data_IF_397975449443
#
_entry.id   IF_397975449443
#
_cell.length_a   1.000
_cell.length_b   1.000
_cell.length_c   1.000
_cell.angle_alpha   90.00
_cell.angle_beta   90.00
_cell.angle_gamma   90.00
#
_symmetry.space_group_name_H-M   'P 1'
#
loop_
_entity.id
_entity.type
_entity.pdbx_description
1 polymer ?
#
# COMPACT_ATOMS: atom_id res chain seq x y z
N UNK A 1 16.85 -18.45 7.24
CA UNK A 1 16.58 -18.28 6.08
C UNK A 1 14.71 -18.60 6.54
N UNK A 2 14.13 -16.87 6.46
CA UNK A 2 12.61 -16.99 6.33
C UNK A 2 11.48 -17.63 5.47
N UNK A 3 10.74 -18.12 5.61
CA UNK A 3 9.94 -18.71 4.27
C UNK A 3 9.52 -17.66 3.20
N UNK A 4 9.69 -16.71 3.96
CA UNK A 4 9.15 -15.25 3.22
C UNK A 4 10.21 -15.53 1.91
N UNK A 5 11.20 -15.48 2.53
CA UNK A 5 12.43 -15.36 1.39
C UNK A 5 12.99 -16.40 0.27
N UNK A 6 11.85 -17.70 0.39
CA UNK A 6 11.63 -18.56 -0.20
C UNK A 6 10.73 -18.08 -1.84
N UNK A 7 10.23 -16.98 -1.37
CA UNK A 7 8.57 -16.76 -2.28
C UNK A 7 9.22 -14.79 -3.29
N UNK A 8 10.17 -15.05 -2.61
CA UNK A 8 10.60 -13.84 -3.68
C UNK A 8 10.37 -12.55 -3.81
N UNK A 9 9.67 -12.55 -2.57
CA UNK A 9 9.01 -10.94 -2.56
C UNK A 9 9.32 -10.12 -1.90
N UNK A 10 10.76 -10.30 -1.15
CA UNK A 10 11.73 -9.71 -0.89
C UNK A 10 11.73 -9.05 0.65
N UNK A 11 11.83 -7.70 1.19
CA UNK A 11 12.51 -7.20 2.42
C UNK A 11 10.88 -6.80 2.64
N UNK A 12 10.38 -7.48 3.75
CA UNK A 12 8.99 -7.00 4.52
C UNK A 12 9.48 -5.57 5.76
N UNK A 13 8.19 -4.88 5.56
CA UNK A 13 8.23 -3.95 5.97
C UNK A 13 6.68 -3.69 6.96
N UNK A 14 6.39 -3.73 8.14
CA UNK A 14 4.78 -4.10 8.89
C UNK A 14 4.56 -2.57 9.61
N UNK A 15 3.52 -2.61 9.26
CA UNK A 15 3.01 -0.88 10.10
C UNK A 15 2.17 -1.30 10.74
N UNK A 16 2.04 -0.93 12.22
CA UNK A 16 0.98 -1.75 13.44
C UNK A 16 0.00 -1.03 12.81
N UNK A 17 -1.43 -1.85 13.57
CA UNK A 17 -2.29 -0.88 13.26
C UNK A 17 -2.84 0.44 13.80
N UNK A 18 -3.34 1.43 13.00
CA UNK A 18 -3.27 2.91 13.23
C UNK A 18 -4.91 3.29 12.64
N UNK A 19 -5.51 4.27 13.02
CA UNK A 19 -6.80 4.50 12.62
C UNK A 19 -6.88 5.15 11.15
N UNK A 20 -7.92 4.79 10.17
CA UNK A 20 -7.63 5.13 8.84
C UNK A 20 -7.55 6.61 9.02
N UNK A 21 -6.85 7.14 7.65
CA UNK A 21 -6.08 8.53 7.36
C UNK A 21 -7.93 8.92 7.53
N UNK A 22 -7.53 10.37 8.29
CA UNK A 22 -8.74 11.69 7.93
C UNK A 22 -8.71 12.75 7.01
N UNK A 23 -7.11 12.20 6.36
CA UNK A 23 -7.06 13.31 5.53
C UNK A 23 -7.19 13.27 3.99
N UNK A 24 -8.60 14.86 3.47
CA UNK A 24 -8.59 14.44 1.96
C UNK A 24 -8.10 15.50 1.02
N UNK A 25 -6.19 14.90 1.36
CA UNK A 25 -5.60 15.44 0.52
C UNK A 25 -4.24 14.49 -0.02
N UNK A 26 -3.62 14.97 -0.61
CA UNK A 26 -2.45 14.22 -1.30
C UNK A 26 -1.12 14.91 -0.97
N UNK A 27 -0.04 14.22 -0.55
CA UNK A 27 0.14 12.56 -0.35
C UNK A 27 -1.10 11.83 0.72
N UNK A 28 -1.36 12.86 1.95
CA UNK A 28 -2.48 11.79 2.79
C UNK A 28 -1.59 12.24 4.06
N UNK A 29 -1.97 10.85 4.57
CA UNK A 29 -1.18 10.35 6.08
C UNK A 29 0.34 8.95 5.11
N UNK A 30 1.04 9.97 5.34
CA UNK A 30 2.38 8.74 5.44
C UNK A 30 2.41 7.87 6.05
N UNK A 31 2.44 6.79 4.98
CA UNK A 31 2.80 5.00 5.94
C UNK A 31 3.80 4.37 5.79
N UNK A 32 4.23 5.04 4.62
CA UNK A 32 6.17 4.16 4.25
C UNK A 32 7.01 5.76 3.59
N UNK A 33 8.28 5.60 4.31
CA UNK A 33 9.06 6.37 3.56
C UNK A 33 9.92 5.60 2.54
N UNK A 34 10.65 6.13 1.18
CA UNK A 34 11.19 5.18 0.95
C UNK A 34 12.55 6.33 0.59
N UNK A 35 13.64 5.96 0.54
CA UNK A 35 14.76 6.68 0.79
C UNK A 35 16.45 6.01 0.59
N UNK A 36 17.29 6.52 -0.22
CA UNK A 36 18.12 6.56 -0.65
C UNK A 36 18.17 5.72 -1.97
N UNK A 37 17.09 5.81 -2.66
CA UNK A 37 17.02 5.55 -4.43
C UNK A 37 15.67 4.99 -4.59
N UNK A 38 15.56 3.99 -6.08
CA UNK A 38 14.55 3.43 -6.54
C UNK A 38 14.59 2.30 -5.74
N UNK A 39 13.33 1.81 -5.49
CA UNK A 39 12.73 0.45 -4.82
C UNK A 39 11.91 0.04 -6.00
N UNK A 40 11.63 -1.48 -6.06
CA UNK A 40 10.37 -2.12 -6.31
C UNK A 40 9.45 -2.37 -5.35
N UNK A 41 8.28 -2.37 -5.02
CA UNK A 41 7.37 -2.56 -4.12
C UNK A 41 6.96 -4.00 -4.98
N UNK A 42 6.68 -5.01 -4.60
CA UNK A 42 6.39 -6.49 -4.80
C UNK A 42 4.95 -6.55 -4.17
N UNK A 43 4.87 -5.99 -3.15
CA UNK A 43 3.14 -5.82 -2.90
C UNK A 43 2.94 -5.38 -1.47
N UNK A 44 1.87 -5.23 -1.73
CA UNK A 44 1.50 -4.24 -0.34
C UNK A 44 -0.53 -4.78 0.15
N UNK A 45 -0.40 -5.49 1.32
CA UNK A 45 -1.42 -5.55 1.85
C UNK A 45 -1.58 -5.05 3.38
N UNK A 46 -3.26 -4.51 3.29
CA UNK A 46 -4.19 -4.07 4.46
C UNK A 46 -4.65 -5.03 4.73
N UNK A 47 -4.92 -4.81 6.03
CA UNK A 47 -6.12 -5.87 7.25
C UNK A 47 -6.84 -4.94 7.71
N UNK A 48 -8.18 -4.87 7.69
CA UNK A 48 -9.06 -4.21 8.65
C UNK A 48 -8.90 -4.86 10.21
N UNK A 49 -8.55 -3.62 11.13
CA UNK A 49 -8.83 -4.60 12.26
C UNK A 49 -10.07 -3.89 13.18
N UNK A 50 -10.52 -2.84 12.59
CA UNK A 50 -11.78 -2.22 13.11
C UNK A 50 -12.71 -1.65 11.79
N UNK A 51 -13.95 -2.34 11.65
CA UNK A 51 -14.76 -2.19 10.92
C UNK A 51 -14.97 0.12 10.35
N UNK A 52 -14.64 0.39 9.03
CA UNK A 52 -15.11 1.89 8.77
C UNK A 52 -16.48 2.18 8.93
N UNK A 53 -16.81 2.91 9.67
CA UNK A 53 -17.89 3.79 10.16
C UNK A 53 -19.05 4.18 8.93
N UNK A 54 -18.84 4.21 7.55
CA UNK A 54 -19.42 4.62 6.57
C UNK A 54 -18.71 4.81 5.37
N UNK A 55 -19.48 5.44 4.66
CA UNK A 55 -18.85 5.58 2.87
C UNK A 55 -17.97 6.31 2.78
N UNK A 56 -16.45 5.84 2.60
CA UNK A 56 -15.34 6.90 1.90
C UNK A 56 -14.91 5.86 0.94
N UNK A 57 -14.11 6.66 0.21
CA UNK A 57 -13.09 5.84 -0.63
C UNK A 57 -11.57 6.23 -0.28
N UNK A 58 -10.91 5.16 0.11
CA UNK A 58 -9.40 5.43 0.33
C UNK A 58 -8.50 4.91 -1.12
N UNK A 59 -7.09 5.78 -1.15
CA UNK A 59 -6.52 5.68 -2.06
C UNK A 59 -4.68 5.87 -1.38
N UNK A 60 -4.09 5.41 -2.72
CA UNK A 60 -2.51 5.18 -2.51
C UNK A 60 -1.74 6.38 -3.21
N UNK A 61 -1.09 7.29 -2.77
CA UNK A 61 -0.25 8.39 -2.95
C UNK A 61 0.78 8.34 -3.05
N UNK A 62 2.18 8.32 -3.93
CA UNK A 62 3.21 7.99 -3.68
C UNK A 62 3.95 10.18 -4.31
N UNK A 63 4.73 10.83 -3.11
CA UNK A 63 4.84 11.68 -3.30
C UNK A 63 6.54 11.51 -3.19
N UNK A 64 7.01 11.88 -4.66
CA UNK A 64 8.61 12.02 -4.24
C UNK A 64 9.21 12.94 -4.26
N UNK A 65 10.41 12.47 -3.53
CA UNK A 65 10.95 13.89 -2.91
C UNK A 65 11.28 15.16 -3.97
N UNK A 66 11.39 14.11 -5.14
CA UNK A 66 11.71 15.33 -6.54
C UNK A 66 10.41 14.81 -7.66
N UNK A 67 9.88 15.76 -7.81
CA UNK A 67 8.83 15.87 -8.54
C UNK A 67 7.09 15.99 -8.17
N UNK A 68 5.97 15.36 -8.90
CA UNK A 68 4.79 15.65 -8.64
C UNK A 68 4.13 14.04 -8.18
N UNK A 69 3.41 14.20 -7.19
CA UNK A 69 2.39 13.57 -6.99
C UNK A 69 1.75 12.33 -7.71
N UNK A 70 1.77 11.25 -7.39
CA UNK A 70 1.28 10.31 -8.32
C UNK A 70 0.30 9.32 -7.59
N UNK A 71 -0.79 9.21 -8.44
CA UNK A 71 -1.59 8.17 -7.37
C UNK A 71 -1.46 6.48 -8.15
N UNK A 72 -1.13 5.95 -7.43
CA UNK A 72 -0.64 4.36 -6.86
C UNK A 72 -1.64 3.44 -7.16
N UNK A 73 -3.18 3.66 -7.37
CA UNK A 73 -4.17 2.95 -7.59
C UNK A 73 -5.51 3.94 -7.64
N UNK A 74 -6.53 4.06 -8.23
CA UNK A 74 -7.97 4.62 -8.15
C UNK A 74 -8.22 4.30 -6.55
N UNK A 75 -8.80 5.25 -6.28
CA UNK A 75 -9.94 4.91 -4.60
C UNK A 75 -10.57 4.64 -4.91
N UNK A 76 -10.91 3.91 -3.90
CA UNK A 76 -11.20 2.59 -3.86
C UNK A 76 -12.81 2.71 -2.64
N UNK A 77 -13.94 2.13 -2.29
CA UNK A 77 -14.87 2.11 -1.61
C UNK A 77 -14.51 1.57 0.00
N UNK A 78 -14.53 2.06 0.72
CA UNK A 78 -14.16 1.08 1.86
C UNK A 78 -15.80 0.65 2.62
N UNK A 79 -16.80 1.21 1.69
CA UNK A 79 -17.90 0.85 2.48
C UNK A 79 -17.97 -0.53 2.36
N UNK A 80 -18.92 -1.24 3.60
CA UNK A 80 -18.90 -3.04 3.44
C UNK A 80 -17.85 -3.36 3.94
N UNK A 81 -16.62 -2.93 3.95
CA UNK A 81 -15.26 -3.46 4.79
C UNK A 81 -16.20 -4.37 6.20
N UNK A 82 -15.68 -5.56 6.56
CA UNK A 82 -15.96 -6.19 7.59
C UNK A 82 -14.24 -5.99 8.44
N UNK A 83 -14.38 -6.44 9.34
CA UNK A 83 -12.95 -6.87 10.04
C UNK A 83 -12.84 -7.92 9.91
N UNK A 84 -11.58 -7.95 8.93
CA UNK A 84 -10.36 -9.53 8.38
C UNK A 84 -10.71 -9.26 7.31
N UNK A 85 -11.17 -8.24 6.63
CA UNK A 85 -10.95 -7.79 5.29
C UNK A 85 -9.61 -7.35 5.09
N UNK A 86 -9.29 -7.64 3.90
CA UNK A 86 -7.94 -7.51 3.13
C UNK A 86 -8.19 -6.64 1.99
N UNK A 87 -7.45 -6.00 2.07
CA UNK A 87 -6.93 -4.90 0.69
C UNK A 87 -5.25 -5.37 -0.08
N UNK A 88 -5.80 -4.80 -0.67
CA UNK A 88 -4.28 -4.38 -1.85
C UNK A 88 -4.43 -3.95 -3.12
N UNK A 89 -3.58 -3.57 -3.90
CA UNK A 89 -3.35 -2.69 -5.24
C UNK A 89 -2.87 -3.71 -6.85
N UNK A 90 -3.80 -3.61 -7.17
CA UNK A 90 -3.02 -4.00 -8.38
C UNK A 90 -1.41 -4.33 -9.22
N UNK A 91 -1.00 -3.38 -8.58
CA UNK A 91 0.67 -3.24 -8.95
C UNK A 91 0.26 -2.80 -10.28
N UNK A 92 -0.42 -2.30 -11.23
CA UNK A 92 -0.90 -1.61 -12.35
C UNK A 92 -0.96 -0.11 -11.52
N UNK A 93 -0.24 1.06 -12.21
CA UNK A 93 -0.52 2.18 -11.68
C UNK A 93 -1.91 2.43 -12.67
N UNK A 94 -2.55 3.63 -11.66
CA UNK A 94 -4.45 3.89 -11.95
C UNK A 94 -5.21 2.72 -12.07
N UNK A 95 -4.90 1.41 -11.65
CA UNK A 95 -6.00 0.67 -11.61
C UNK A 95 -6.33 1.14 -10.15
N UNK A 96 -7.41 0.19 -10.08
CA UNK A 96 -7.93 0.13 -8.70
C UNK A 96 -7.60 -0.48 -7.64
N UNK A 97 -7.74 -0.18 -6.19
CA UNK A 97 -7.62 -1.18 -4.79
C UNK A 97 -8.90 -2.46 -5.31
N UNK A 98 -7.83 -3.26 -5.52
CA UNK A 98 -8.27 -5.03 -5.17
C UNK A 98 -9.41 -4.64 -4.35
N UNK A 99 -10.60 -6.06 -3.91
CA UNK A 99 -11.46 -5.48 -3.74
C UNK A 99 -11.75 -5.92 -2.29
N UNK A 100 -13.00 -4.78 -1.22
CA UNK A 100 -13.29 -5.51 -0.50
C UNK A 100 -14.45 -6.84 -0.62
N UNK A 101 -14.73 -7.74 0.31
CA UNK A 101 -15.79 -8.60 0.66
C UNK A 101 -14.41 -9.96 -0.02
N UNK A 102 -13.70 -10.93 1.07
CA UNK A 102 -13.37 -12.39 0.26
C UNK A 102 -12.04 -12.02 1.08
N UNK A 103 -11.62 -12.73 1.81
CA UNK A 103 -9.99 -13.07 2.42
C UNK A 103 -8.78 -13.48 1.05
N UNK A 104 -9.08 -12.89 0.34
CA UNK A 104 -8.09 -13.00 -1.05
C UNK A 104 -8.03 -11.14 -1.58
N UNK A 105 -6.74 -11.07 -1.08
CA UNK A 105 -5.18 -10.27 -2.07
C UNK A 105 -4.66 -10.68 -2.78
N UNK A 106 -4.27 -9.55 -3.41
CA UNK A 106 -3.48 -9.62 -5.22
C UNK A 106 -2.23 -11.15 -4.76
N UNK A 107 -2.45 -11.29 -6.15
CA UNK A 107 -0.86 -11.86 -6.47
C UNK A 107 0.24 -11.02 -6.25
N UNK A 108 1.16 -11.40 -5.45
CA UNK A 108 2.48 -10.71 -4.53
C UNK A 108 3.05 -11.82 -5.33
N UNK A 109 4.43 -11.49 -6.09
CA UNK A 109 5.15 -12.22 -7.08
C UNK A 109 4.20 -12.61 -8.09
N UNK A 110 5.69 -12.02 -9.33
CA UNK A 110 5.85 -12.70 -10.53
C UNK A 110 6.00 -14.55 -10.44
N UNK A 111 5.10 -15.46 -10.90
CA UNK A 111 5.76 -16.69 -11.87
C UNK A 111 5.52 -16.08 -12.99
N UNK A 112 6.58 -16.07 -13.83
CA UNK A 112 7.14 -16.00 -15.22
C UNK A 112 5.68 -15.49 -15.70
N UNK A 113 5.49 -14.11 -15.84
CA UNK A 113 4.72 -13.12 -16.95
C UNK A 113 3.58 -12.03 -16.88
N UNK A 114 2.93 -12.57 -15.61
CA UNK A 114 1.88 -11.57 -15.83
C UNK A 114 2.12 -10.28 -14.28
N UNK A 115 2.51 -9.07 -13.95
CA UNK A 115 2.48 -8.11 -13.60
C UNK A 115 3.49 -8.07 -11.93
N UNK A 116 4.02 -6.97 -12.81
CA UNK A 116 5.40 -6.61 -12.13
C UNK A 116 5.34 -5.56 -11.10
N UNK A 117 6.03 -5.41 -10.29
CA UNK A 117 5.28 -4.66 -9.07
C UNK A 117 5.88 -2.89 -9.39
N UNK A 118 5.14 -2.14 -8.44
CA UNK A 118 5.25 -0.96 -8.87
C UNK A 118 7.10 -0.50 -8.47
N UNK A 119 7.62 0.24 -9.61
CA UNK A 119 8.87 0.88 -9.64
C UNK A 119 8.76 2.66 -8.83
N UNK A 120 9.39 2.53 -7.61
CA UNK A 120 8.96 4.25 -6.73
C UNK A 120 10.56 4.60 -6.31
N UNK A 121 11.01 5.77 -6.76
CA UNK A 121 11.60 6.93 -6.10
C UNK A 121 11.59 7.08 -4.59
N UNK A 122 12.65 7.76 -4.39
CA UNK A 122 12.62 8.54 -3.06
C UNK A 122 11.40 9.23 -2.66
N UNK A 123 10.92 9.29 -1.38
CA UNK A 123 9.49 9.83 -1.13
C UNK A 123 8.48 9.21 0.03
N UNK A 124 7.89 9.84 -0.27
CA UNK A 124 6.44 9.34 0.84
C UNK A 124 5.27 8.27 0.05
N UNK A 125 5.16 7.35 0.83
CA UNK A 125 4.30 6.55 -0.16
C UNK A 125 2.71 6.94 1.21
N UNK A 126 1.56 7.78 0.55
CA UNK A 126 0.69 7.56 1.63
C UNK A 126 -0.41 7.25 0.95
N UNK A 127 -1.90 7.17 1.77
CA UNK A 127 -2.99 7.39 2.02
C UNK A 127 -3.96 8.66 2.04
N UNK A 128 -4.45 8.82 1.61
CA UNK A 128 -5.62 9.65 2.16
C UNK A 128 -7.10 9.20 1.72
N UNK A 129 -7.99 9.56 2.31
CA UNK A 129 -9.75 9.11 1.84
C UNK A 129 -10.27 10.75 1.36
N UNK A 130 -11.24 10.54 0.59
CA UNK A 130 -12.29 11.68 0.94
C UNK A 130 -13.17 12.08 1.51
N UNK A 131 -13.16 11.64 2.68
CA UNK A 131 -13.77 12.23 4.06
C UNK A 131 -12.83 11.40 5.57
N UNK A 132 -13.27 12.14 6.72
CA UNK A 132 -12.54 11.54 7.45
C UNK A 132 -13.39 10.37 8.08
N UNK A 133 -12.78 9.23 8.55
CA UNK A 133 -13.82 8.14 9.03
C UNK A 133 -13.13 7.55 10.12
N UNK A 134 -14.06 6.60 10.95
CA UNK A 134 -13.51 5.65 11.63
C UNK A 134 -12.78 4.41 11.35
N UNK A 135 -12.64 3.40 12.03
CA UNK A 135 -11.69 2.11 11.98
C UNK A 135 -10.22 2.43 12.26
N UNK A 136 -9.77 1.03 11.82
CA UNK A 136 -8.35 0.80 11.75
C UNK A 136 -8.04 0.16 11.27
N UNK A 137 -6.80 -0.13 10.29
CA UNK A 137 -6.34 -1.07 10.07
C UNK A 137 -4.66 -1.20 10.24
N UNK A 138 -3.94 -2.55 9.53
CA UNK A 138 -2.77 -2.31 9.47
C UNK A 138 -2.06 -2.93 8.34
N UNK A 139 -0.99 -2.30 8.00
CA UNK A 139 -0.64 -2.54 6.78
C UNK A 139 1.30 -3.24 6.82
N UNK A 140 1.19 -3.97 5.66
CA UNK A 140 2.10 -5.07 5.47
C UNK A 140 2.99 -4.78 4.16
N UNK A 141 4.24 -4.10 3.82
CA UNK A 141 4.79 -4.25 2.54
C UNK A 141 5.86 -4.69 2.09
N UNK A 142 5.86 -5.14 0.97
CA UNK A 142 7.07 -6.29 0.46
C UNK A 142 7.89 -5.44 -0.69
N UNK A 143 9.06 -5.36 -0.13
CA UNK A 143 9.91 -4.33 -1.30
C UNK A 143 11.30 -4.80 -1.74
N UNK A 144 11.83 -4.54 -2.80
CA UNK A 144 13.13 -5.04 -3.74
C UNK A 144 14.34 -3.62 -3.63
N UNK A 145 15.24 -3.64 -3.05
CA UNK A 145 15.90 -2.21 -3.20
C UNK A 145 16.80 -2.87 -5.15
N UNK A 146 16.08 -1.50 -6.02
CA UNK A 146 16.68 -1.67 -7.02
C UNK A 146 18.56 -0.95 -7.19
N UNK A 147 18.29 0.17 -6.41
CA UNK A 147 20.01 0.51 -5.91
C UNK A 147 20.16 0.82 -4.67
N UNK A 148 21.49 0.58 -4.62
CA UNK A 148 22.19 -0.09 -3.62
C UNK A 148 22.22 1.19 -2.19
N UNK A 149 21.89 0.33 -1.21
CA UNK A 149 21.16 1.54 -0.38
C UNK A 149 19.66 2.20 -0.24
N UNK A 150 18.91 1.72 -1.04
CA UNK A 150 17.08 2.36 -1.11
C UNK A 150 16.69 1.34 -0.31
N UNK A 151 15.70 1.93 0.37
CA UNK A 151 14.88 1.46 1.74
C UNK A 151 13.89 1.79 2.22
N UNK A 152 12.81 0.98 2.32
CA UNK A 152 11.86 1.50 2.48
C UNK A 152 11.45 1.34 4.26
N UNK A 153 10.87 1.85 5.18
CA UNK A 153 10.72 2.60 6.10
C UNK A 153 9.33 2.64 6.88
N UNK A 154 8.92 2.28 7.92
CA UNK A 154 7.19 2.68 8.25
C UNK A 154 7.30 3.81 8.89
N UNK A 155 6.32 4.84 8.68
CA UNK A 155 6.72 6.19 9.17
C UNK A 155 5.87 6.22 10.17
#
# INVERSE_FOLDING_TARGET
MAWWDQMGLGIQVDRPASIIPQTVGTPGTEYYTIAGGLVLITGLVGLFTVVPGGAVNAQWCHNPDTGTDTDVCIATALAGAAEGDLMSISGIAAAGMLPLGGSVAQLMGGVAGTNKGLVLDSGALGVFTSASQTGNWRWVLWYMPIENGATVVAA
#
